data_IF_219090721080
#
_entry.id   IF_219090721080
#
_cell.length_a   1.000
_cell.length_b   1.000
_cell.length_c   1.000
_cell.angle_alpha   90.00
_cell.angle_beta   90.00
_cell.angle_gamma   90.00
#
_symmetry.space_group_name_H-M   'P 1'
#
loop_
_entity.id
_entity.type
_entity.pdbx_description
1 polymer ?
#
# COMPACT_ATOMS: atom_id res chain seq x y z
N UNK A 1 7.43 8.39 -13.87
CA UNK A 1 7.51 7.94 -12.34
C UNK A 1 6.32 7.97 -11.62
N UNK A 2 5.78 6.66 -11.54
CA UNK A 2 4.74 6.46 -11.08
C UNK A 2 4.68 6.06 -9.79
N UNK A 3 5.39 6.26 -8.93
CA UNK A 3 5.16 5.56 -7.69
C UNK A 3 5.85 6.83 -7.00
N UNK A 4 4.63 7.42 -6.20
CA UNK A 4 4.42 8.21 -5.15
C UNK A 4 4.76 8.02 -3.98
N UNK A 5 5.33 8.43 -2.88
CA UNK A 5 5.36 8.02 -1.30
C UNK A 5 4.33 9.45 -0.28
N UNK A 6 3.53 8.72 0.41
CA UNK A 6 2.88 9.02 1.06
C UNK A 6 3.01 8.73 2.91
N UNK A 7 3.60 10.02 3.22
CA UNK A 7 3.59 9.65 5.20
C UNK A 7 2.60 9.67 6.04
N UNK A 8 2.49 8.60 6.51
CA UNK A 8 1.44 8.12 7.66
C UNK A 8 0.61 9.51 8.28
N UNK A 9 1.06 10.91 7.73
CA UNK A 9 -0.30 11.55 8.31
C UNK A 9 -0.99 12.08 7.59
N UNK A 10 -0.84 11.47 6.11
CA UNK A 10 -2.35 11.79 5.08
C UNK A 10 -3.62 11.13 5.77
N UNK A 11 -4.47 11.58 5.87
CA UNK A 11 -5.98 11.79 5.69
C UNK A 11 -6.54 10.63 5.10
N UNK A 12 -6.91 9.35 5.90
CA UNK A 12 -7.27 8.06 4.76
C UNK A 12 -8.28 8.59 3.93
N UNK A 13 -9.17 9.53 4.02
CA UNK A 13 -10.29 9.72 2.55
C UNK A 13 -9.31 10.41 1.63
N UNK A 14 -8.62 11.40 1.97
CA UNK A 14 -7.96 11.71 0.45
C UNK A 14 -7.08 10.78 0.08
N UNK A 15 -6.85 9.56 0.39
CA UNK A 15 -6.63 8.40 -0.61
C UNK A 15 -7.66 7.85 -1.39
N UNK A 16 -9.03 8.22 -1.05
CA UNK A 16 -10.15 7.82 -2.01
C UNK A 16 -10.24 8.70 -3.22
N UNK A 17 -9.91 9.86 -3.73
CA UNK A 17 -9.73 11.04 -4.20
C UNK A 17 -8.35 11.08 -5.29
N UNK A 18 -7.17 10.18 -4.97
CA UNK A 18 -6.15 10.04 -5.50
C UNK A 18 -6.14 10.03 -6.86
N UNK A 19 -5.58 10.73 -8.21
CA UNK A 19 -5.75 10.10 -9.16
C UNK A 19 -5.02 9.08 -9.49
N UNK A 20 -4.20 8.04 -8.68
CA UNK A 20 -3.58 6.79 -8.77
C UNK A 20 -4.91 5.10 -8.91
N UNK A 21 -4.55 4.68 -9.74
CA UNK A 21 -5.15 3.26 -10.05
C UNK A 21 -4.88 1.99 -8.55
N UNK A 22 -3.91 2.24 -7.82
CA UNK A 22 -3.32 1.34 -6.91
C UNK A 22 -2.91 2.19 -5.59
N UNK A 23 -3.27 1.44 -4.41
CA UNK A 23 -2.81 2.16 -3.56
C UNK A 23 -1.67 1.08 -2.69
N UNK A 24 -1.06 1.00 -2.22
CA UNK A 24 -0.03 -0.08 -1.81
C UNK A 24 0.77 0.74 -0.19
N UNK A 25 -0.09 -0.33 0.71
CA UNK A 25 0.07 0.22 2.13
C UNK A 25 1.26 -0.37 2.82
N UNK A 26 2.46 0.07 3.20
CA UNK A 26 3.57 -0.32 3.47
C UNK A 26 4.04 0.36 5.17
N UNK A 27 4.70 -0.99 5.71
CA UNK A 27 5.20 -0.51 6.97
C UNK A 27 6.44 0.74 6.35
N UNK A 28 6.64 1.22 7.51
CA UNK A 28 7.30 3.05 7.54
C UNK A 28 8.97 1.87 7.20
N UNK A 29 10.06 3.44 6.43
CA UNK A 29 11.36 2.91 6.57
C UNK A 29 11.98 3.26 7.84
N UNK A 30 12.62 2.37 8.30
CA UNK A 30 13.75 2.39 9.67
C UNK A 30 14.81 1.98 10.01
N UNK A 31 16.19 2.70 9.64
CA UNK A 31 17.19 2.66 9.38
C UNK A 31 17.43 2.15 7.72
N UNK A 32 16.74 3.23 7.24
CA UNK A 32 16.98 2.44 5.44
C UNK A 32 16.29 1.23 5.33
N UNK A 33 15.73 0.69 5.42
CA UNK A 33 14.40 -0.67 5.11
C UNK A 33 13.64 -0.29 5.90
N UNK A 34 12.36 -0.90 5.36
CA UNK A 34 10.94 -1.42 5.73
C UNK A 34 10.92 -2.16 6.92
N UNK A 35 10.36 -2.09 7.95
CA UNK A 35 10.22 -2.54 9.38
C UNK A 35 9.88 -4.22 9.60
N UNK A 36 9.23 -4.17 8.32
CA UNK A 36 8.25 -5.56 7.86
C UNK A 36 9.02 -6.38 6.99
N UNK A 37 9.49 -7.42 7.32
CA UNK A 37 10.22 -8.29 6.42
C UNK A 37 9.41 -8.89 5.02
N UNK A 38 7.92 -8.73 5.19
CA UNK A 38 6.57 -8.99 4.30
C UNK A 38 6.90 -8.08 2.74
N UNK A 39 7.18 -6.92 3.90
CA UNK A 39 7.20 -5.49 2.90
C UNK A 39 8.44 -5.61 2.27
N UNK A 40 9.62 -5.97 2.56
CA UNK A 40 10.67 -5.83 2.02
C UNK A 40 10.79 -6.84 0.78
N UNK A 41 10.37 -8.36 0.80
CA UNK A 41 10.15 -9.50 0.48
C UNK A 41 9.38 -9.02 -1.18
N UNK A 42 8.47 -8.47 -1.47
CA UNK A 42 7.34 -7.86 -2.24
C UNK A 42 7.89 -6.61 -2.64
N UNK A 43 8.79 -6.05 -2.01
CA UNK A 43 9.14 -4.47 -2.60
C UNK A 43 9.55 -4.53 -4.19
N UNK A 44 10.56 -5.34 -4.36
CA UNK A 44 11.25 -5.46 -5.35
C UNK A 44 10.02 -6.17 -6.38
N UNK A 45 9.12 -6.73 -6.39
CA UNK A 45 7.77 -7.21 -7.14
C UNK A 45 6.84 -5.95 -7.53
N UNK A 46 6.69 -5.42 -6.54
CA UNK A 46 6.00 -4.07 -6.58
C UNK A 46 6.44 -3.31 -7.31
N UNK A 47 7.91 -2.88 -7.37
CA UNK A 47 8.94 -1.66 -8.11
C UNK A 47 8.83 -2.21 -9.47
N UNK A 48 8.89 -3.56 -9.34
CA UNK A 48 8.81 -3.51 -10.97
C UNK A 48 7.68 -4.13 -11.90
N UNK A 49 6.43 -4.07 -11.65
CA UNK A 49 4.88 -3.96 -11.53
C UNK A 49 4.54 -2.71 -11.49
N UNK A 50 4.51 -1.40 -10.81
CA UNK A 50 4.62 -0.36 -10.85
C UNK A 50 5.40 0.60 -11.46
N UNK A 51 6.57 -0.31 -12.16
CA UNK A 51 7.53 0.70 -12.67
C UNK A 51 7.35 1.77 -13.60
N UNK A 52 8.23 2.35 -14.32
CA UNK A 52 7.61 3.34 -15.59
C UNK A 52 6.80 2.74 -16.56
N UNK A 53 6.80 1.85 -16.97
CA UNK A 53 5.72 1.22 -17.92
C UNK A 53 4.47 0.86 -16.93
N UNK A 54 4.29 0.44 -15.77
CA UNK A 54 3.03 0.17 -15.11
C UNK A 54 2.41 0.82 -14.47
N UNK A 55 1.39 0.80 -14.05
CA UNK A 55 -0.08 1.62 -13.67
C UNK A 55 0.55 2.21 -12.36
N UNK A 56 -0.30 3.19 -12.25
CA UNK A 56 -0.20 4.40 -11.62
C UNK A 56 -0.24 3.97 -9.89
N UNK A 57 0.40 3.94 -9.26
CA UNK A 57 0.20 3.68 -7.90
C UNK A 57 0.84 4.33 -6.68
N UNK A 58 -0.02 4.72 -5.61
CA UNK A 58 0.65 5.52 -4.52
C UNK A 58 1.14 4.51 -3.58
N UNK A 59 2.53 4.25 -2.91
CA UNK A 59 2.94 3.90 -1.86
C UNK A 59 2.60 4.79 -0.18
N UNK A 60 2.04 4.29 0.82
CA UNK A 60 1.16 5.00 1.74
C UNK A 60 2.02 4.27 2.85
N UNK A 61 3.04 4.80 3.57
CA UNK A 61 3.32 4.21 4.73
C UNK A 61 2.65 4.48 6.37
N UNK A 62 2.65 3.16 6.40
CA UNK A 62 1.23 2.76 7.99
C UNK A 62 1.77 3.53 9.54
N UNK A 63 3.32 3.57 9.10
CA UNK A 63 4.19 4.42 10.54
C UNK A 63 5.24 3.24 11.06
N UNK A 64 5.67 3.66 12.01
CA UNK A 64 6.76 2.69 12.58
C UNK A 64 5.58 1.48 13.06
N UNK A 65 6.56 0.64 13.53
CA UNK A 65 5.53 -0.65 14.18
C UNK A 65 4.98 -0.43 15.36
N UNK A 66 5.41 0.58 16.27
CA UNK A 66 4.53 1.07 17.31
C UNK A 66 3.40 1.60 17.10
N UNK A 67 3.70 2.59 16.12
CA UNK A 67 2.42 2.97 15.56
C UNK A 67 1.66 1.87 14.69
N UNK A 68 1.87 1.62 13.74
CA UNK A 68 1.03 0.51 12.97
C UNK A 68 0.27 -0.71 14.32
N UNK A 69 0.72 -1.10 15.16
CA UNK A 69 0.70 -2.00 16.37
C UNK A 69 -0.97 -0.94 17.13
N UNK A 70 -0.54 -0.22 17.59
CA UNK A 70 -1.84 0.83 18.26
C UNK A 70 -3.13 0.89 17.48
N UNK A 71 -4.25 0.38 18.19
CA UNK A 71 -5.75 0.32 17.34
C UNK A 71 -6.28 1.92 17.02
N UNK A 72 -5.21 3.28 17.51
CA UNK A 72 -5.67 4.05 16.94
C UNK A 72 -4.99 4.67 15.88
N UNK A 73 -4.58 3.72 14.99
CA UNK A 73 -3.97 3.97 13.63
C UNK A 73 -4.95 4.42 12.99
N UNK A 74 -4.67 5.45 12.30
CA UNK A 74 -5.88 6.03 11.08
C UNK A 74 -6.24 5.27 9.69
N UNK A 75 -5.26 3.81 9.68
CA UNK A 75 -5.64 3.14 8.61
C UNK A 75 -5.90 1.83 9.12
N UNK A 76 -6.16 1.68 10.67
CA UNK A 76 -6.87 0.32 11.22
C UNK A 76 -8.11 0.90 11.27
N UNK A 77 -8.66 2.14 11.25
CA UNK A 77 -10.24 2.50 11.13
C UNK A 77 -10.83 2.54 9.62
N UNK A 78 -11.86 3.51 9.55
CA UNK A 78 -12.65 3.90 8.56
C UNK A 78 -11.82 4.51 7.14
N UNK A 79 -11.87 4.95 6.09
CA UNK A 79 -12.51 3.69 5.50
C UNK A 79 -11.58 2.48 5.03
N UNK A 80 -10.33 2.11 5.29
CA UNK A 80 -9.62 1.33 4.69
C UNK A 80 -9.63 -0.43 5.71
N UNK A 81 -9.72 -0.10 7.08
CA UNK A 81 -9.87 -1.37 7.82
C UNK A 81 -8.92 -2.22 8.02
N UNK A 82 -7.53 -1.58 7.45
CA UNK A 82 -6.09 -2.37 7.20
C UNK A 82 -6.09 -3.36 8.60
N UNK A 83 -6.08 -4.65 8.48
CA UNK A 83 -5.43 -6.07 9.51
C UNK A 83 -4.00 -5.90 9.48
N UNK A 84 -3.57 -6.24 8.41
CA UNK A 84 -1.95 -6.67 8.02
C UNK A 84 -1.44 -5.17 6.81
N UNK A 85 -0.15 -5.48 6.92
CA UNK A 85 0.76 -5.04 6.14
C UNK A 85 1.96 -5.99 5.65
N UNK A 86 2.36 -5.98 4.52
CA UNK A 86 1.81 -5.15 3.44
C UNK A 86 0.28 -5.49 3.00
N UNK A 87 -0.23 -4.13 2.44
CA UNK A 87 -1.72 -4.76 2.19
C UNK A 87 -2.06 -3.43 0.35
N UNK A 88 -2.19 -4.55 -0.38
CA UNK A 88 -2.43 -3.37 -1.82
C UNK A 88 -4.10 -3.43 -2.42
N UNK A 89 -4.50 -1.82 -2.40
CA UNK A 89 -5.89 -1.57 -2.93
C UNK A 89 -5.56 -1.39 -4.32
N UNK A 90 -6.79 -1.91 -5.00
CA UNK A 90 -6.97 -1.07 -6.18
C UNK A 90 -8.45 -0.48 -6.76
N UNK A 91 -8.11 1.00 -6.33
CA UNK A 91 -9.41 1.58 -6.63
C UNK A 91 -9.54 2.01 -7.99
N UNK A 92 -10.91 2.11 -8.41
CA UNK A 92 -11.70 2.37 -9.51
C UNK A 92 -12.39 3.24 -9.06
N UNK A 93 -12.52 4.73 -9.69
CA UNK A 93 -13.50 5.90 -9.51
C UNK A 93 -13.85 6.20 -7.93
N UNK A 94 -12.52 6.16 -7.42
CA UNK A 94 -12.52 6.33 -5.65
C UNK A 94 -13.33 5.59 -4.58
N UNK A 95 -13.68 4.16 -5.18
CA UNK A 95 -14.43 2.99 -4.36
C UNK A 95 -13.01 2.15 -4.53
N UNK A 96 -12.88 1.49 -3.35
CA UNK A 96 -12.20 -0.06 -3.16
C UNK A 96 -12.83 -1.03 -4.29
N UNK A 97 -11.92 -1.67 -5.50
CA UNK A 97 -12.64 -2.51 -6.26
C UNK A 97 -12.19 -3.79 -5.85
N UNK A 98 -10.99 -3.88 -5.40
CA UNK A 98 -10.46 -4.85 -4.71
C UNK A 98 -8.61 -5.27 -4.05
N UNK A 99 -8.71 -6.10 -2.92
CA UNK A 99 -7.34 -6.17 -2.29
C UNK A 99 -6.73 -7.13 -2.33
N UNK A 100 -5.19 -7.03 -1.90
CA UNK A 100 -4.47 -8.38 -1.38
C UNK A 100 -4.03 -7.76 -0.52
N UNK A 101 -3.67 -8.73 0.85
CA UNK A 101 -2.92 -8.92 2.02
C UNK A 101 -2.03 -9.45 1.53
N UNK A 102 -0.73 -9.51 2.54
CA UNK A 102 0.34 -10.13 2.96
C UNK A 102 0.96 -10.81 2.08
N UNK A 103 0.86 -12.23 2.40
CA UNK A 103 1.54 -13.14 0.95
C UNK A 103 0.92 -13.48 -0.06
N UNK A 104 -0.39 -12.99 -0.35
CA UNK A 104 -1.68 -13.01 -1.60
C UNK A 104 -0.69 -12.42 -2.72
N UNK A 105 0.17 -11.24 -2.24
CA UNK A 105 0.52 -10.29 -3.11
C UNK A 105 1.35 -10.91 -3.78
N UNK A 106 2.08 -11.68 -3.33
CA UNK A 106 3.37 -11.92 -4.34
C UNK A 106 2.92 -13.18 -5.51
N UNK A 107 1.97 -14.12 -5.38
CA UNK A 107 1.55 -14.45 -6.68
C UNK A 107 0.50 -13.83 -7.35
N UNK A 108 0.07 -12.65 -6.68
CA UNK A 108 -1.57 -12.71 -7.78
C UNK A 108 -1.37 -10.96 -8.26
N UNK A 109 -0.19 -10.41 -7.69
CA UNK A 109 -0.14 -8.87 -8.06
C UNK A 109 0.51 -9.04 -9.74
N UNK A 110 0.81 -9.52 -10.19
CA UNK A 110 1.12 -9.93 -11.38
C UNK A 110 -0.12 -9.66 -12.39
N UNK A 111 -0.94 -10.43 -12.32
CA UNK A 111 -2.69 -10.36 -12.62
C UNK A 111 -3.40 -9.57 -12.18
N UNK A 112 -3.29 -8.98 -11.13
CA UNK A 112 -4.23 -8.08 -10.58
C UNK A 112 -3.82 -6.60 -11.01
N UNK A 113 -2.47 -6.58 -11.68
CA UNK A 113 -2.12 -5.09 -12.22
C UNK A 113 -3.12 -5.56 -13.72
N UNK A 114 -3.10 -6.36 -14.41
CA UNK A 114 -3.31 -6.75 -15.83
C UNK A 114 -4.64 -6.62 -15.98
N UNK A 115 -5.55 -7.25 -14.75
CA UNK A 115 -7.45 -7.13 -14.83
C UNK A 115 -7.69 -5.98 -15.10
#
# INVERSE_FOLDING_TARGET
>A
MPLYTADGSIDPHTLKRVPEQFLVFYSSIVDGKLWCPDCVAIEELVKTTFGPDGPSALIVYVGDRSQWKSPSNIYRGEPWKLTSVPTIIKLKDGKEEARLVDDEIAPRLAAFVKE
#
